data_IF_957486257571
#
_entry.id   IF_957486257571
#
_cell.length_a   1.000
_cell.length_b   1.000
_cell.length_c   1.000
_cell.angle_alpha   90.00
_cell.angle_beta   90.00
_cell.angle_gamma   90.00
#
_symmetry.space_group_name_H-M   'P 1'
#
loop_
_entity.id
_entity.type
_entity.pdbx_description
1 polymer ?
#
# COMPACT_ATOMS: atom_id res chain seq x y z
N UNK A 1 -21.90 -7.18 4.30
CA UNK A 1 -21.39 -5.71 3.59
C UNK A 1 -20.69 -5.19 4.90
N UNK A 2 -21.35 -5.25 5.81
CA UNK A 2 -20.56 -4.69 6.85
C UNK A 2 -18.79 -5.01 7.37
N UNK A 3 -18.68 -6.31 7.35
CA UNK A 3 -17.35 -7.01 7.79
C UNK A 3 -16.43 -6.50 6.07
N UNK A 4 -16.81 -6.37 4.88
CA UNK A 4 -16.06 -6.02 4.01
C UNK A 4 -15.48 -4.64 4.06
N UNK A 5 -16.20 -3.56 4.57
CA UNK A 5 -16.35 -2.00 4.89
C UNK A 5 -15.01 -1.66 6.48
N UNK A 6 -15.06 -3.10 6.98
CA UNK A 6 -14.23 -2.58 8.18
C UNK A 6 -12.29 -3.43 7.92
N UNK A 7 -13.02 -4.22 7.00
CA UNK A 7 -11.80 -5.00 6.63
C UNK A 7 -10.89 -4.36 5.51
N UNK A 8 -11.61 -3.68 4.30
CA UNK A 8 -11.13 -2.93 3.76
C UNK A 8 -10.03 -1.48 4.03
N UNK A 9 -11.15 -0.27 5.26
CA UNK A 9 -10.61 0.18 6.42
C UNK A 9 -9.23 -0.15 6.92
N UNK A 10 -9.17 -1.80 8.03
CA UNK A 10 -7.78 -2.03 7.75
C UNK A 10 -6.86 -1.97 7.11
N UNK A 11 -7.23 -2.82 5.95
CA UNK A 11 -6.39 -3.29 4.55
C UNK A 11 -5.44 -1.47 4.65
N UNK A 12 -6.43 -1.03 4.48
CA UNK A 12 -5.84 0.79 3.57
C UNK A 12 -5.36 1.38 4.99
N UNK A 13 -5.13 1.21 5.94
CA UNK A 13 -5.00 1.84 7.56
C UNK A 13 -3.54 1.64 7.20
N UNK A 14 -3.37 0.22 7.00
CA UNK A 14 -1.93 -0.66 6.94
C UNK A 14 -1.05 -0.66 5.57
N UNK A 15 -1.79 0.18 4.50
CA UNK A 15 -1.06 1.03 3.49
C UNK A 15 -0.50 2.26 3.63
N UNK A 16 -2.13 2.50 4.41
CA UNK A 16 -0.57 3.99 4.80
C UNK A 16 0.46 4.25 5.20
N UNK A 17 0.39 2.87 6.38
CA UNK A 17 1.44 3.02 7.34
C UNK A 17 2.67 2.34 6.46
N UNK A 18 2.32 1.66 6.12
CA UNK A 18 3.81 1.01 4.55
C UNK A 18 3.99 2.42 4.34
N UNK A 19 3.54 2.58 3.08
CA UNK A 19 3.35 3.76 2.55
C UNK A 19 4.77 5.16 3.40
N UNK A 20 4.05 5.51 4.15
CA UNK A 20 4.36 6.28 5.59
C UNK A 20 5.78 5.85 5.85
N UNK A 21 5.84 5.24 6.34
CA UNK A 21 7.73 4.46 6.57
C UNK A 21 8.37 4.28 5.10
N UNK A 22 7.90 3.46 4.56
CA UNK A 22 9.09 3.68 3.47
C UNK A 22 8.94 4.81 2.79
N UNK A 23 7.99 6.14 2.96
CA UNK A 23 8.36 6.85 1.47
C UNK A 23 8.77 8.00 2.53
N UNK A 24 7.83 8.21 3.85
CA UNK A 24 8.85 9.14 4.60
C UNK A 24 10.31 9.25 5.14
N UNK A 25 10.46 7.75 5.67
CA UNK A 25 11.73 7.37 6.32
C UNK A 25 12.52 6.92 5.35
N UNK A 26 12.61 5.61 5.06
CA UNK A 26 13.42 4.62 4.29
C UNK A 26 13.90 5.44 3.18
N UNK A 27 13.19 5.88 2.37
CA UNK A 27 13.18 6.41 1.02
C UNK A 27 13.18 8.15 0.98
N UNK A 28 13.45 8.26 1.94
CA UNK A 28 13.54 10.10 2.33
C UNK A 28 14.83 10.54 1.28
N UNK A 29 15.76 10.01 1.38
CA UNK A 29 17.04 10.61 0.79
C UNK A 29 16.91 11.17 -0.75
N UNK A 30 16.11 9.65 -1.34
CA UNK A 30 15.34 9.78 -2.92
C UNK A 30 14.59 10.82 -3.16
N UNK A 31 14.23 11.04 -2.35
CA UNK A 31 12.79 11.60 -1.98
C UNK A 31 13.14 13.71 -2.51
N UNK A 32 14.28 13.77 -1.81
CA UNK A 32 15.01 14.90 -1.64
C UNK A 32 16.22 15.10 -2.72
N UNK A 33 16.19 14.38 -4.21
CA UNK A 33 16.62 14.50 -5.16
C UNK A 33 16.12 15.60 -5.94
N UNK A 34 16.87 16.15 -6.66
CA UNK A 34 16.51 17.59 -7.70
C UNK A 34 15.96 17.00 -8.72
N UNK A 35 14.80 16.01 -8.75
CA UNK A 35 13.84 15.50 -9.80
C UNK A 35 12.86 16.10 -10.79
N UNK A 36 13.33 16.68 -12.06
CA UNK A 36 12.25 17.48 -12.60
C UNK A 36 11.40 16.74 -12.75
N UNK A 37 10.34 15.73 -13.09
CA UNK A 37 9.13 14.85 -12.78
C UNK A 37 8.27 14.91 -11.87
N UNK A 38 9.07 15.73 -10.53
CA UNK A 38 8.36 15.80 -9.56
C UNK A 38 8.17 16.84 -9.02
N UNK A 39 6.64 17.38 -8.12
CA UNK A 39 6.26 18.63 -7.50
C UNK A 39 6.77 19.00 -6.82
N UNK A 40 7.43 20.15 -6.79
CA UNK A 40 7.81 21.11 -5.30
C UNK A 40 7.10 20.80 -4.13
N UNK A 41 7.84 20.42 -2.87
CA UNK A 41 7.83 19.58 -1.87
C UNK A 41 6.74 20.40 -1.17
N UNK A 42 6.34 21.85 -1.18
CA UNK A 42 4.60 22.56 -1.09
C UNK A 42 3.95 22.19 -1.19
N UNK A 43 4.08 21.85 -2.36
CA UNK A 43 2.63 21.45 -3.47
C UNK A 43 2.48 20.10 -3.08
N UNK A 44 3.81 19.18 -2.86
CA UNK A 44 3.32 17.16 -2.64
C UNK A 44 2.51 17.39 -1.11
N UNK A 45 2.82 18.04 -0.06
CA UNK A 45 2.54 18.19 1.25
C UNK A 45 0.94 18.59 1.37
N UNK A 46 0.63 19.29 0.27
CA UNK A 46 -0.61 19.56 0.21
C UNK A 46 -1.62 18.72 -0.61
N UNK A 47 -0.44 17.68 -1.33
CA UNK A 47 -1.34 16.95 -2.20
C UNK A 47 -1.53 15.33 -1.16
N UNK A 48 -0.83 15.09 -0.55
CA UNK A 48 -0.88 14.12 0.74
C UNK A 48 -2.33 13.72 0.94
N UNK A 49 -2.99 14.38 1.34
CA UNK A 49 -4.39 13.89 1.45
C UNK A 49 -5.36 13.25 0.27
N UNK A 50 -4.68 13.66 -0.95
CA UNK A 50 -5.60 12.93 -2.15
C UNK A 50 -4.53 11.88 -2.74
N UNK A 51 -3.16 11.38 -2.13
CA UNK A 51 -2.40 10.23 -2.29
C UNK A 51 -3.60 9.37 -1.29
N UNK A 52 -3.66 9.63 -0.22
CA UNK A 52 -3.97 8.82 0.49
C UNK A 52 -5.83 8.47 0.53
N UNK A 53 -6.07 9.30 -0.07
CA UNK A 53 -7.63 8.89 -0.43
C UNK A 53 -7.78 8.28 -1.94
N UNK A 54 -6.62 8.27 -2.70
CA UNK A 54 -6.63 7.11 -3.98
C UNK A 54 -5.64 5.88 -3.32
N UNK A 55 -5.03 5.64 -2.71
CA UNK A 55 -5.22 4.23 -1.87
C UNK A 55 -6.20 3.96 -1.23
N UNK A 56 -7.10 4.35 -0.79
CA UNK A 56 -8.26 4.31 -0.19
C UNK A 56 -9.56 3.82 -1.23
N UNK A 57 -9.40 4.16 -2.42
CA UNK A 57 -10.24 3.85 -3.44
C UNK A 57 -9.74 2.72 -4.02
N UNK A 58 -8.48 2.37 -4.60
CA UNK A 58 -7.31 1.28 -4.63
C UNK A 58 -7.88 -0.11 -3.90
N UNK A 59 -7.95 0.73 -2.71
CA UNK A 59 -7.95 -0.65 -1.40
C UNK A 59 -9.97 -1.27 -1.70
N UNK A 60 -10.70 -0.23 -2.08
CA UNK A 60 -11.87 -0.58 -1.69
C UNK A 60 -12.29 -0.98 -3.21
N UNK A 61 -11.18 -1.05 -4.23
CA UNK A 61 -11.30 -1.67 -5.86
C UNK A 61 -11.41 -3.27 -5.21
N UNK A 62 -9.76 -3.31 -4.69
CA UNK A 62 -9.16 -4.96 -4.44
C UNK A 62 -10.22 -5.19 -3.48
N UNK A 63 -10.72 -5.05 -2.40
CA UNK A 63 -11.45 -5.58 -2.00
C UNK A 63 -13.27 -5.89 -2.60
N UNK A 64 -12.89 -5.29 -3.51
CA UNK A 64 -14.39 -5.68 -4.22
C UNK A 64 -14.10 -6.63 -5.29
N UNK A 65 -12.86 -6.61 -5.70
CA UNK A 65 -12.26 -7.59 -6.75
C UNK A 65 -11.82 -9.21 -5.99
N UNK A 66 -11.70 -9.05 -5.24
CA UNK A 66 -11.41 -10.32 -3.94
C UNK A 66 -12.25 -10.95 -3.43
N UNK A 67 -13.71 -10.17 -3.40
CA UNK A 67 -14.86 -10.83 -2.71
C UNK A 67 -15.36 -11.39 -3.87
N UNK A 68 -15.78 -10.61 -5.12
CA UNK A 68 -16.13 -11.20 -6.78
C UNK A 68 -15.86 -12.05 -6.82
N UNK A 69 -13.93 -12.38 -6.78
CA UNK A 69 -13.21 -13.58 -7.24
C UNK A 69 -13.41 -15.02 -6.41
N UNK A 70 -13.49 -14.52 -4.90
CA UNK A 70 -13.40 -15.42 -4.02
C UNK A 70 -14.94 -15.86 -3.02
N UNK A 71 -15.76 -16.17 -3.65
CA UNK A 71 -17.39 -16.57 -2.99
C UNK A 71 -17.21 -17.20 -2.21
N UNK A 72 -16.26 -18.49 -1.85
CA UNK A 72 -15.94 -19.20 -0.73
C UNK A 72 -14.54 -18.75 -0.48
N UNK A 73 -14.49 -19.55 0.83
CA UNK A 73 -12.91 -19.33 1.36
C UNK A 73 -11.74 -19.85 0.77
N UNK A 74 -11.06 -19.37 -0.09
CA UNK A 74 -9.69 -19.79 -0.92
C UNK A 74 -9.03 -20.41 -0.12
N UNK A 75 -7.93 -21.18 -0.64
CA UNK A 75 -6.99 -21.47 0.58
C UNK A 75 -5.95 -20.55 0.57
N UNK A 76 -5.15 -20.80 1.26
CA UNK A 76 -4.34 -19.52 1.79
C UNK A 76 -2.91 -19.42 0.59
N UNK A 77 -2.26 -20.47 -0.10
CA UNK A 77 -1.81 -20.71 -1.24
C UNK A 77 -2.63 -19.95 -2.49
N UNK A 78 -3.56 -20.28 -2.66
CA UNK A 78 -4.57 -19.43 -4.07
C UNK A 78 -4.41 -18.39 -3.45
N UNK A 79 -5.08 -17.85 -2.02
CA UNK A 79 -5.23 -16.19 -1.94
C UNK A 79 -3.58 -15.62 -2.57
N UNK A 80 -2.54 -16.43 -1.79
CA UNK A 80 -1.51 -15.30 -1.74
C UNK A 80 -0.86 -15.50 -3.20
N UNK A 81 -1.00 -16.34 -4.40
CA UNK A 81 -0.57 -16.63 -5.68
C UNK A 81 -1.63 -15.50 -6.38
N UNK A 82 -2.86 -15.25 -6.45
CA UNK A 82 -4.01 -14.33 -6.62
C UNK A 82 -3.36 -13.22 -6.48
N UNK A 83 -2.84 -12.54 -4.76
CA UNK A 83 -2.32 -11.46 -4.20
C UNK A 83 -1.01 -11.19 -5.38
N UNK A 84 -0.02 -12.12 -5.50
CA UNK A 84 1.33 -12.02 -5.99
C UNK A 84 1.14 -11.64 -7.60
N UNK A 85 0.32 -12.60 -8.26
CA UNK A 85 0.07 -12.13 -9.60
C UNK A 85 -0.58 -10.41 -9.67
N UNK A 86 -1.56 -10.34 -9.36
CA UNK A 86 -2.21 -8.81 -9.59
C UNK A 86 -1.48 -7.86 -8.77
N UNK A 87 -0.70 -7.89 -7.85
CA UNK A 87 0.48 -7.08 -7.42
C UNK A 87 1.45 -6.67 -8.15
N UNK A 88 2.00 -7.66 -9.03
CA UNK A 88 2.87 -7.81 -10.06
C UNK A 88 2.36 -7.56 -11.21
N UNK A 89 1.05 -7.38 -11.56
CA UNK A 89 0.80 -6.68 -12.92
C UNK A 89 0.33 -5.59 -12.57
N UNK A 90 -0.09 -5.06 -11.16
CA UNK A 90 -0.10 -3.66 -11.71
C UNK A 90 1.03 -2.88 -11.39
N UNK A 91 1.83 -3.52 -10.51
CA UNK A 91 3.34 -2.32 -10.34
C UNK A 91 4.22 -2.77 -11.41
N UNK A 92 4.25 -3.79 -12.33
CA UNK A 92 4.84 -3.54 -13.62
C UNK A 92 3.88 -2.55 -14.54
N UNK A 93 2.73 -2.63 -14.91
CA UNK A 93 2.06 -1.90 -15.54
C UNK A 93 2.08 -0.14 -15.31
N UNK A 94 2.03 0.17 -14.10
CA UNK A 94 2.28 1.34 -13.32
C UNK A 94 3.44 1.82 -13.66
N UNK A 95 4.59 0.98 -13.65
CA UNK A 95 6.31 1.04 -13.41
C UNK A 95 6.25 1.85 -15.15
N UNK A 96 5.91 0.68 -16.43
CA UNK A 96 6.17 1.24 -17.43
C UNK A 96 4.94 2.09 -18.40
N UNK A 97 4.09 2.18 -17.32
CA UNK A 97 2.73 3.20 -17.59
C UNK A 97 3.92 4.98 -17.52
N UNK A 98 4.06 5.28 -16.33
CA UNK A 98 5.04 6.33 -15.99
C UNK A 98 6.34 6.28 -16.59
N UNK A 99 7.18 5.29 -16.67
CA UNK A 99 8.77 4.95 -17.65
C UNK A 99 7.89 5.62 -19.35
N UNK A 100 6.79 5.69 -19.70
CA UNK A 100 6.92 5.99 -20.88
C UNK A 100 6.94 7.20 -21.28
N UNK A 101 6.35 8.19 -20.63
CA UNK A 101 5.93 9.45 -20.07
C UNK A 101 6.22 10.63 -19.45
N UNK A 102 7.01 10.35 -18.00
CA UNK A 102 7.40 10.81 -17.31
C UNK A 102 8.95 10.83 -17.12
N UNK A 103 9.82 12.01 -17.06
CA UNK A 103 10.75 12.98 -16.57
C UNK A 103 11.16 12.22 -15.86
N UNK A 104 11.03 10.88 -14.75
CA UNK A 104 11.60 10.35 -13.75
C UNK A 104 12.77 9.14 -13.79
N UNK A 105 13.60 9.77 -12.65
CA UNK A 105 14.73 8.40 -12.85
C UNK A 105 14.50 6.85 -12.62
N UNK A 106 14.94 6.27 -13.28
CA UNK A 106 14.28 4.68 -13.44
C UNK A 106 14.42 3.92 -11.67
N UNK A 107 15.25 4.73 -10.97
CA UNK A 107 15.63 4.35 -10.01
C UNK A 107 14.70 4.47 -8.97
N UNK A 108 13.82 5.66 -8.71
CA UNK A 108 12.72 6.30 -8.26
C UNK A 108 11.79 5.33 -8.73
N UNK A 109 11.20 5.22 -10.33
CA UNK A 109 10.33 4.53 -10.66
C UNK A 109 10.47 3.14 -9.93
N UNK A 110 11.39 2.66 -9.88
CA UNK A 110 11.67 0.71 -9.56
C UNK A 110 11.69 0.92 -8.14
N UNK A 111 12.15 1.64 -7.49
CA UNK A 111 11.33 1.86 -5.85
C UNK A 111 10.29 2.40 -5.27
N UNK A 112 9.72 3.04 -6.34
CA UNK A 112 8.24 3.24 -5.77
C UNK A 112 7.29 2.22 -6.11
N UNK A 113 7.81 1.43 -7.24
CA UNK A 113 6.78 0.29 -7.52
C UNK A 113 7.00 -0.94 -6.81
N UNK A 114 8.16 -1.20 -6.18
CA UNK A 114 8.27 -2.17 -5.11
C UNK A 114 7.55 -1.97 -3.83
N UNK A 115 7.61 -0.57 -3.79
CA UNK A 115 6.92 -0.41 -2.40
C UNK A 115 5.73 -0.38 -2.89
N UNK A 116 5.05 0.04 -3.83
CA UNK A 116 3.61 -0.52 -4.14
C UNK A 116 3.26 -1.77 -4.59
N UNK A 117 3.66 -2.73 -4.54
CA UNK A 117 4.14 -4.38 -5.24
C UNK A 117 3.90 -4.81 -3.19
N UNK A 118 4.66 -4.09 -2.22
CA UNK A 118 4.58 -4.61 -0.93
C UNK A 118 3.33 -4.11 0.05
N UNK A 119 3.05 -3.34 -0.76
CA UNK A 119 1.67 -2.67 0.19
C UNK A 119 0.31 -2.78 -1.00
N UNK A 120 0.08 -3.58 -1.75
CA UNK A 120 -0.49 -4.22 -2.30
C UNK A 120 -1.17 -5.79 -1.64
N UNK A 121 0.72 -6.40 -1.52
CA UNK A 121 0.36 -7.37 -0.75
C UNK A 121 -0.25 -7.84 0.54
N UNK A 122 0.05 -6.76 1.11
CA UNK A 122 -0.18 -6.33 2.70
C UNK A 122 -1.64 -6.25 2.75
N UNK A 123 -2.80 -5.06 1.81
CA UNK A 123 -4.21 -5.06 1.51
C UNK A 123 -4.26 -6.66 0.99
N UNK A 124 -3.89 -7.76 0.49
CA UNK A 124 -4.83 -8.56 0.04
C UNK A 124 -4.75 -9.63 1.31
N UNK A 125 -3.34 -9.65 2.27
CA UNK A 125 -3.23 -10.47 3.35
C UNK A 125 -3.85 -9.98 4.15
N UNK A 126 -4.41 -8.75 4.03
CA UNK A 126 -5.26 -8.80 5.59
C UNK A 126 -6.34 -8.74 5.03
N UNK A 127 -7.35 -8.83 3.95
CA UNK A 127 -8.50 -8.87 3.30
C UNK A 127 -8.74 -10.66 3.45
N UNK A 128 -7.48 -11.26 3.29
CA UNK A 128 -7.78 -12.49 3.47
C UNK A 128 -8.21 -13.14 5.14
N UNK A 129 -7.42 -12.72 5.89
CA UNK A 129 -7.54 -12.94 7.44
C UNK A 129 -8.59 -12.29 7.81
N UNK A 130 -9.09 -11.17 7.50
CA UNK A 130 -10.24 -10.42 8.19
C UNK A 130 -11.49 -10.80 7.88
N UNK A 131 -11.98 -11.35 6.38
CA UNK A 131 -12.84 -11.55 5.64
C UNK A 131 -13.07 -13.11 6.23
N UNK A 132 -12.08 -13.90 6.71
CA UNK A 132 -12.29 -15.52 6.67
C UNK A 132 -11.76 -15.94 7.73
N UNK A 133 -11.19 -15.43 8.89
CA UNK A 133 -10.89 -15.85 10.38
C UNK A 133 -12.54 -15.65 11.40
N UNK A 134 -12.50 -16.77 12.44
CA UNK A 134 -13.67 -16.19 12.66
C UNK A 134 -13.72 -15.39 14.36
N UNK A 135 -12.66 -14.74 14.37
CA UNK A 135 -12.15 -13.37 15.21
C UNK A 135 -11.97 -12.93 14.71
N UNK A 136 -12.28 -11.70 13.47
CA UNK A 136 -11.26 -11.30 12.57
C UNK A 136 -10.78 -9.89 13.80
N UNK A 137 -11.64 -9.41 15.04
CA UNK A 137 -11.01 -8.62 15.83
C UNK A 137 -9.68 -8.36 16.69
N UNK A 138 -9.01 -10.19 16.41
CA UNK A 138 -7.28 -9.58 16.80
C UNK A 138 -7.08 -9.06 15.82
N UNK A 139 -7.02 -9.75 14.42
CA UNK A 139 -6.66 -9.29 13.05
C UNK A 139 -6.72 -7.49 12.97
N UNK A 140 -8.02 -6.73 13.21
CA UNK A 140 -7.65 -5.77 13.29
C UNK A 140 -7.27 -4.78 14.32
N UNK A 141 -6.84 -5.04 15.69
CA UNK A 141 -5.96 -5.02 16.39
C UNK A 141 -4.41 -4.88 16.18
N UNK A 142 -4.06 -5.97 15.21
CA UNK A 142 -2.72 -6.37 14.96
C UNK A 142 -2.60 -5.21 13.67
N UNK A 143 -3.36 -4.84 13.17
CA UNK A 143 -3.10 -3.89 12.07
C UNK A 143 -2.97 -2.57 12.85
N UNK A 144 -3.69 -2.01 13.78
CA UNK A 144 -3.38 -0.95 14.39
C UNK A 144 -1.97 -1.12 14.87
N UNK A 145 -2.16 -1.48 16.01
CA UNK A 145 -0.68 -2.15 16.53
C UNK A 145 0.66 -2.03 15.12
N UNK A 146 0.64 -2.41 14.36
CA UNK A 146 1.71 -2.73 13.24
C UNK A 146 1.47 -1.78 11.99
N UNK A 147 0.48 -0.36 12.13
CA UNK A 147 0.43 0.94 11.78
C UNK A 147 0.91 1.90 12.93
N UNK A 148 0.90 1.82 13.79
CA UNK A 148 1.08 2.45 14.90
C UNK A 148 2.79 2.35 15.06
N UNK A 149 3.41 1.41 15.07
CA UNK A 149 4.67 0.61 14.82
C UNK A 149 5.68 0.91 13.76
N UNK A 150 4.91 1.16 12.63
CA UNK A 150 5.63 1.67 11.35
C UNK A 150 5.52 3.03 11.15
N UNK A 151 4.82 3.54 12.05
CA UNK A 151 4.90 5.24 12.18
C UNK A 151 5.77 5.61 13.11
N UNK A 152 6.09 5.21 13.98
CA UNK A 152 6.78 5.72 14.45
C UNK A 152 8.42 4.89 14.62
N UNK A 153 8.19 3.96 14.54
CA UNK A 153 10.04 3.15 13.32
C UNK A 153 10.13 4.75 12.48
N UNK A 154 8.82 4.77 11.53
CA UNK A 154 9.18 6.21 10.40
C UNK A 154 10.11 7.29 11.16
N UNK A 155 9.01 7.96 11.84
CA UNK A 155 9.58 8.99 13.01
C UNK A 155 11.05 8.61 13.28
N UNK A 156 10.84 7.78 14.50
CA UNK A 156 12.30 7.71 14.86
C UNK A 156 13.60 7.26 13.60
N UNK A 157 13.69 6.76 12.75
CA UNK A 157 14.59 6.74 11.71
C UNK A 157 14.57 8.23 10.98
N UNK A 158 13.74 8.86 10.55
CA UNK A 158 13.70 10.02 9.93
C UNK A 158 14.75 11.35 11.11
N UNK A 159 14.79 10.59 12.78
CA UNK A 159 15.72 11.78 13.25
C UNK A 159 17.27 10.75 13.64
N UNK A 160 17.13 9.66 13.64
CA UNK A 160 18.75 9.21 13.37
C UNK A 160 19.46 9.36 11.76
N UNK A 161 19.02 9.58 11.13
CA UNK A 161 19.85 9.44 9.75
C UNK A 161 19.55 11.02 8.85
#
# INVERSE_FOLDING_TARGET
>A
MKRLIKSTLAAWLLFVGIDFFFHASLLQPLWMEPVAGIKPKEELARLIPAGYLSFLLLTFLIAWLYKERFAQQPGRMQAFRFAMVFAALFSVSNFLALYSFVAIPIKHLLVFNAVYFIEIMAVFDVLYRTLHSAKPGKIYWLVVAAFIGLVAAGILLQNVM
#
